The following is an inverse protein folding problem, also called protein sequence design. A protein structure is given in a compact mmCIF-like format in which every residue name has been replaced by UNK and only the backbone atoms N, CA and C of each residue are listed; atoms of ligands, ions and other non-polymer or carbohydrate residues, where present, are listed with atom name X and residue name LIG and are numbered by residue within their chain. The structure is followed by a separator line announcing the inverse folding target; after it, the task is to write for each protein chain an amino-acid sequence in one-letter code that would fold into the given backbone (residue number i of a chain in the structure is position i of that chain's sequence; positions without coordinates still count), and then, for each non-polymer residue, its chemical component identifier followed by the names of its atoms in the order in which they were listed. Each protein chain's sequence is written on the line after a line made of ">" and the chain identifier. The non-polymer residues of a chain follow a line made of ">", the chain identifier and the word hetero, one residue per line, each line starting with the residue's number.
data_IF_304768233177
#
_entry.id   IF_304768233177
#
_cell.length_a   1.000
_cell.length_b   1.000
_cell.length_c   1.000
_cell.angle_alpha   90.00
_cell.angle_beta   90.00
_cell.angle_gamma   90.00
#
_symmetry.space_group_name_H-M   'P 1'
#
loop_
_entity.id
_entity.type
_entity.pdbx_description
1 polymer ?
#
# COMPACT_ATOMS: atom_id res chain seq x y z
N UNK A 1 43.52 19.98 -2.78
CA UNK A 1 42.55 19.21 -3.64
C UNK A 1 40.79 18.68 -2.75
N UNK A 2 39.75 19.58 -2.96
CA UNK A 2 38.70 19.16 -1.93
C UNK A 2 38.28 18.25 -2.46
N UNK A 3 37.45 17.33 -1.93
CA UNK A 3 36.48 16.14 -2.42
C UNK A 3 35.23 16.19 -1.40
N UNK A 4 34.28 16.98 -1.96
CA UNK A 4 32.94 17.32 -1.87
C UNK A 4 32.59 15.73 -1.13
N UNK A 5 32.54 16.37 0.21
CA UNK A 5 31.54 15.03 0.58
C UNK A 5 29.98 14.76 -0.16
N UNK A 6 29.70 13.17 -0.32
CA UNK A 6 28.46 12.91 -0.89
C UNK A 6 27.18 13.93 -0.58
N UNK A 7 26.23 13.30 -1.34
CA UNK A 7 24.84 14.29 -0.69
C UNK A 7 24.25 13.67 -0.05
N UNK A 8 23.95 13.42 1.53
CA UNK A 8 23.50 13.14 2.37
C UNK A 8 22.26 13.15 2.33
N UNK A 9 21.87 12.12 1.84
CA UNK A 9 19.79 11.85 1.42
C UNK A 9 19.38 12.46 3.17
N UNK A 10 18.61 12.93 2.73
CA UNK A 10 17.57 13.88 4.01
C UNK A 10 17.27 12.56 5.28
N UNK A 11 18.28 12.19 6.13
CA UNK A 11 18.00 12.14 7.39
C UNK A 11 16.51 10.79 7.84
N UNK A 12 16.87 9.84 8.36
CA UNK A 12 16.32 8.72 8.68
C UNK A 12 15.08 8.40 9.35
N UNK A 13 14.43 9.86 9.90
CA UNK A 13 12.94 10.14 10.36
C UNK A 13 11.96 10.58 9.48
N UNK A 14 11.77 9.75 8.37
CA UNK A 14 11.27 10.64 7.02
C UNK A 14 9.70 10.74 7.78
N UNK A 15 9.52 12.17 6.39
CA UNK A 15 8.23 12.66 6.40
C UNK A 15 7.13 11.92 6.35
N UNK A 16 6.32 12.50 7.39
CA UNK A 16 4.97 12.05 7.19
C UNK A 16 4.62 11.26 6.59
N UNK A 17 4.60 11.90 5.00
CA UNK A 17 4.24 11.41 3.46
C UNK A 17 5.02 10.05 3.61
N UNK A 18 6.35 10.22 3.02
CA UNK A 18 7.32 8.93 3.10
C UNK A 18 6.94 8.00 4.25
N UNK A 19 6.16 7.93 5.56
CA UNK A 19 5.51 7.08 6.76
C UNK A 19 4.29 6.17 5.93
N UNK A 20 3.68 7.13 5.77
CA UNK A 20 2.46 6.75 4.95
C UNK A 20 2.83 5.58 3.86
N UNK A 21 3.43 6.43 2.91
CA UNK A 21 3.98 5.53 1.60
C UNK A 21 4.38 3.90 1.88
N UNK A 22 5.12 4.08 3.16
CA UNK A 22 5.89 2.88 3.13
C UNK A 22 4.91 2.15 3.87
N UNK A 23 3.62 2.59 4.84
CA UNK A 23 2.76 1.30 5.41
C UNK A 23 1.76 1.05 3.66
N UNK A 24 1.62 1.74 3.26
CA UNK A 24 0.68 1.26 1.51
C UNK A 24 1.82 0.72 0.56
N UNK A 25 2.51 0.39 0.87
CA UNK A 25 3.64 -0.72 0.26
C UNK A 25 3.36 -2.02 1.25
N UNK A 26 3.37 -2.27 2.26
CA UNK A 26 2.77 -3.07 3.84
C UNK A 26 1.88 -3.64 3.37
N UNK A 27 0.88 -2.49 3.39
CA UNK A 27 -0.96 -3.18 3.16
C UNK A 27 -0.86 -3.81 1.62
N UNK A 28 0.06 -3.88 0.52
CA UNK A 28 -0.19 -4.22 -0.75
C UNK A 28 0.80 -5.23 -0.56
N UNK A 29 1.97 -5.54 0.11
CA UNK A 29 2.31 -6.62 0.16
C UNK A 29 1.48 -7.68 1.14
N UNK A 30 1.26 -7.46 1.79
CA UNK A 30 0.18 -7.85 2.71
C UNK A 30 -0.71 -8.62 2.19
N UNK A 31 -2.07 -7.75 1.16
CA UNK A 31 -2.66 -8.48 0.28
C UNK A 31 -2.72 -9.47 -0.65
N UNK A 32 -1.16 -8.70 -1.65
CA UNK A 32 -0.92 -9.98 -2.55
C UNK A 32 -0.88 -11.65 -2.02
N UNK A 33 0.27 -11.46 -0.63
CA UNK A 33 0.24 -12.68 0.05
C UNK A 33 -0.86 -13.66 0.36
N UNK A 34 -1.81 -12.48 0.99
CA UNK A 34 -3.18 -13.44 1.21
C UNK A 34 -3.78 -13.67 0.18
N UNK A 35 -3.95 -12.90 -1.09
CA UNK A 35 -4.84 -13.47 -2.42
C UNK A 35 -4.14 -15.19 -2.61
N UNK A 36 -2.86 -14.87 -2.35
CA UNK A 36 -2.01 -16.22 -2.98
C UNK A 36 -2.63 -17.37 -1.77
N UNK A 37 -2.05 -17.07 -0.74
CA UNK A 37 -3.01 -17.90 0.36
C UNK A 37 -4.20 -18.55 0.56
N UNK A 38 -5.42 -17.59 0.24
CA UNK A 38 -6.41 -17.62 -0.48
C UNK A 38 -6.54 -18.55 -1.57
N UNK A 39 -5.90 -18.54 -2.60
CA UNK A 39 -6.07 -19.50 -3.52
C UNK A 39 -5.47 -20.83 -3.77
N UNK A 40 -4.96 -21.23 -2.25
CA UNK A 40 -4.38 -22.33 -1.83
C UNK A 40 -5.00 -22.94 -0.59
N UNK A 41 -5.58 -22.29 -0.11
CA UNK A 41 -5.96 -22.79 1.39
C UNK A 41 -7.74 -23.47 1.34
N UNK A 42 -7.69 -24.60 1.48
CA UNK A 42 -8.97 -25.53 2.17
C UNK A 42 -9.36 -25.72 3.09
N UNK A 43 -9.02 -25.20 4.02
CA UNK A 43 -8.80 -25.05 5.87
C UNK A 43 -10.19 -23.67 5.73
N UNK A 44 -11.49 -24.43 5.93
CA UNK A 44 -12.41 -23.09 6.17
C UNK A 44 -12.09 -21.94 7.30
N UNK A 45 -11.60 -22.72 8.62
CA UNK A 45 -11.66 -21.60 9.39
C UNK A 45 -10.21 -20.37 9.21
N UNK A 46 -9.39 -21.05 8.41
CA UNK A 46 -8.03 -20.62 7.80
C UNK A 46 -8.88 -19.23 6.91
N UNK A 47 -9.30 -19.53 5.72
CA UNK A 47 -9.94 -18.90 5.19
C UNK A 47 -10.65 -17.86 5.47
N UNK A 48 -11.45 -18.06 6.57
CA UNK A 48 -12.15 -16.80 7.37
C UNK A 48 -11.38 -15.98 8.08
N UNK A 49 -10.28 -16.41 8.65
CA UNK A 49 -9.71 -15.50 9.66
C UNK A 49 -9.00 -14.76 8.26
N UNK A 50 -8.57 -15.15 6.60
CA UNK A 50 -7.41 -14.39 5.76
C UNK A 50 -8.55 -13.54 5.07
N UNK A 51 -9.84 -13.59 4.96
CA UNK A 51 -11.05 -12.55 4.32
C UNK A 51 -10.76 -11.62 5.65
N UNK A 52 -10.94 -11.91 6.70
CA UNK A 52 -11.42 -10.93 7.65
C UNK A 52 -9.81 -10.07 7.85
N UNK A 53 -8.47 -10.56 7.19
CA UNK A 53 -7.67 -9.45 7.43
C UNK A 53 -7.92 -9.14 6.01
N UNK A 54 -8.46 -10.09 5.05
CA UNK A 54 -8.17 -8.93 3.95
C UNK A 54 -9.01 -7.45 4.12
N UNK A 55 -10.62 -7.56 4.41
CA UNK A 55 -11.23 -6.67 4.81
C UNK A 55 -10.76 -5.32 5.42
N UNK A 56 -9.72 -6.18 6.68
CA UNK A 56 -9.03 -5.01 7.32
C UNK A 56 -8.06 -4.16 6.99
N UNK A 57 -7.11 -4.89 5.79
CA UNK A 57 -6.27 -3.97 5.10
C UNK A 57 -6.95 -3.26 4.13
N UNK A 58 -8.66 -3.45 3.53
CA UNK A 58 -8.95 -2.81 2.91
C UNK A 58 -9.76 -1.35 3.38
N UNK A 59 -9.74 -1.93 4.16
CA UNK A 59 -10.82 -0.33 5.39
C UNK A 59 -8.78 0.54 5.74
N UNK A 60 -8.34 0.19 6.24
CA UNK A 60 -6.75 0.78 6.02
C UNK A 60 -6.44 1.27 5.26
N UNK A 61 -6.71 0.74 3.67
CA UNK A 61 -6.01 1.97 2.32
C UNK A 61 -7.14 2.92 2.33
N UNK A 62 -8.55 2.37 2.38
CA UNK A 62 -9.09 3.64 2.33
C UNK A 62 -9.28 5.06 3.82
N UNK A 63 -9.00 4.31 4.80
CA UNK A 63 -8.35 5.50 5.43
C UNK A 63 -7.22 6.18 5.30
N UNK A 64 -5.90 5.68 4.22
CA UNK A 64 -4.80 6.19 3.94
C UNK A 64 -5.18 7.52 2.59
N UNK A 65 -6.18 6.85 2.35
CA UNK A 65 -6.54 7.51 0.89
C UNK A 65 -7.54 8.70 1.32
N UNK A 66 -7.80 8.55 2.72
CA UNK A 66 -8.86 10.06 3.58
C UNK A 66 -7.49 10.77 3.35
N UNK A 67 -6.76 10.50 4.45
CA UNK A 67 -5.55 10.80 4.66
C UNK A 67 -4.84 11.83 4.30
N UNK A 68 -4.21 11.25 2.81
CA UNK A 68 -3.66 11.44 1.66
C UNK A 68 -4.95 12.45 0.92
N UNK A 69 -5.55 12.63 1.09
CA UNK A 69 -6.68 13.88 0.74
C UNK A 69 -6.82 14.91 1.54
N UNK A 70 -6.73 14.22 2.55
CA UNK A 70 -6.41 15.85 3.23
C UNK A 70 -5.29 16.42 3.50
N UNK A 71 -4.49 15.91 3.31
CA UNK A 71 -2.83 16.14 3.24
C UNK A 71 -2.78 17.06 2.36
N UNK A 72 -3.31 16.69 1.12
CA UNK A 72 -3.07 17.51 -0.13
C UNK A 72 -3.98 19.28 0.24
N UNK A 73 -4.18 19.52 0.90
CA UNK A 73 -5.24 20.56 1.39
C UNK A 73 -4.45 21.25 1.72
N UNK A 74 -3.12 20.95 2.42
CA UNK A 74 -2.20 21.08 3.21
C UNK A 74 -1.03 21.96 2.63
N UNK A 75 -0.28 23.41 2.82
CA UNK A 75 0.34 24.37 1.47
C UNK A 75 1.89 23.92 2.06
N UNK A 76 2.14 23.21 3.68
CA UNK A 76 3.48 23.19 3.68
C UNK A 76 3.97 21.73 3.24
N UNK A 77 3.02 21.04 2.82
CA UNK A 77 3.14 19.45 2.39
C UNK A 77 3.95 18.99 0.84
N UNK A 78 4.77 17.97 0.78
CA UNK A 78 5.84 17.97 -0.53
C UNK A 78 4.61 17.21 -1.64
N UNK A 79 4.48 18.12 -2.29
CA UNK A 79 2.71 17.65 -2.74
C UNK A 79 3.47 16.42 -3.97
N UNK A 80 4.43 16.33 -4.17
CA UNK A 80 4.80 14.73 -4.92
C UNK A 80 4.59 13.58 -4.06
N UNK A 81 4.81 13.55 -3.10
CA UNK A 81 4.71 12.86 -1.73
C UNK A 81 3.38 12.35 -1.91
N UNK A 82 2.48 13.33 -1.77
CA UNK A 82 1.34 13.34 -1.45
C UNK A 82 0.46 12.80 -2.77
N UNK A 83 0.85 12.90 -3.78
CA UNK A 83 0.18 12.33 -5.38
C UNK A 83 0.99 11.10 -5.29
N UNK A 84 2.08 10.69 -5.09
CA UNK A 84 2.37 9.58 -5.22
C UNK A 84 1.40 8.69 -4.04
N UNK A 85 1.47 9.04 -2.70
CA UNK A 85 0.61 8.24 -1.76
C UNK A 85 -1.01 8.31 -1.85
N UNK A 86 -1.43 9.07 -3.17
CA UNK A 86 -3.07 9.20 -3.42
C UNK A 86 -2.91 7.72 -4.38
N UNK A 87 -2.12 8.07 -5.38
CA UNK A 87 -1.74 6.46 -6.51
C UNK A 87 -1.73 5.70 -6.00
N UNK A 88 -0.94 5.64 -5.01
CA UNK A 88 -0.27 4.10 -4.26
C UNK A 88 -1.97 3.45 -3.20
N UNK A 89 -2.12 4.46 -2.94
CA UNK A 89 -3.59 4.39 -2.11
C UNK A 89 -5.22 3.41 -2.87
N UNK A 90 -4.79 4.64 -4.76
CA UNK A 90 -5.70 3.85 -5.72
C UNK A 90 -5.86 2.60 -6.32
N UNK A 91 -4.29 2.41 -6.33
CA UNK A 91 -4.21 0.88 -6.71
C UNK A 91 -4.01 -0.05 -6.14
N UNK A 92 -5.60 -0.68 -6.07
CA UNK A 92 -5.67 -1.77 -5.39
C UNK A 92 -4.87 -3.13 -5.78
N UNK A 93 -4.48 -3.65 -5.29
CA UNK A 93 -3.82 -5.28 -5.24
C UNK A 93 -5.04 -5.87 -6.15
N UNK A 94 -4.66 -5.73 -7.72
CA UNK A 94 -5.95 -7.02 -8.28
C UNK A 94 -5.48 -8.06 -8.10
N UNK A 95 -6.62 -8.82 -7.59
CA UNK A 95 -6.48 -10.03 -7.57
C UNK A 95 -5.84 -10.80 -8.44
N UNK A 96 -5.27 -11.35 -8.58
CA UNK A 96 -4.21 -12.13 -9.50
C UNK A 96 -5.42 -12.62 -10.30
N UNK A 97 -5.02 -12.16 -11.63
CA UNK A 97 -5.93 -12.67 -12.51
C UNK A 97 -5.48 -14.28 -13.10
N UNK A 98 -6.40 -15.06 -12.77
CA UNK A 98 -6.65 -16.52 -12.83
C UNK A 98 -7.81 -17.39 -12.89
N UNK A 99 -8.54 -17.91 -13.60
CA UNK A 99 -8.85 -18.13 -14.82
C UNK A 99 -10.74 -18.26 -15.04
N UNK A 100 -10.76 -17.43 -15.79
CA UNK A 100 -12.39 -17.79 -16.11
C UNK A 100 -12.08 -17.71 -18.27
N UNK A 101 -11.72 -19.08 -18.30
CA UNK A 101 -11.30 -19.06 -20.11
C UNK A 101 -12.04 -20.32 -19.86
N UNK A 102 -13.13 -20.69 -20.09
CA UNK A 102 -13.67 -22.15 -20.35
C UNK A 102 -15.03 -21.39 -20.66
N UNK A 103 -15.66 -21.44 -22.28
CA UNK A 103 -15.70 -22.67 -23.07
C UNK A 103 -17.18 -23.17 -22.70
N UNK A 104 -17.87 -23.00 -23.70
CA UNK A 104 -19.09 -24.00 -23.45
C UNK A 104 -20.24 -22.53 -24.00
#
# INVERSE_FOLDING_TARGET
>A
MQTAPPPRLPNQVGSLVGGLCREMGRIHGRNKRIAMDLGCCQAKGLLARLRAEQQQLQQRQCELQAIARQLKQQPNLDPLGIEFLLELTRRSPRPGGSAAHAGG
#
